data_IF_856297150838
#
_entry.id   IF_856297150838
#
_cell.length_a   1.000
_cell.length_b   1.000
_cell.length_c   1.000
_cell.angle_alpha   90.00
_cell.angle_beta   90.00
_cell.angle_gamma   90.00
#
_symmetry.space_group_name_H-M   'P 1'
#
loop_
_entity.id
_entity.type
_entity.pdbx_description
1 polymer ?
#
# COMPACT_ATOMS: atom_id res chain seq x y z
N UNK A 1 21.89 -0.48 -7.34
CA UNK A 1 21.69 -0.11 -6.28
C UNK A 1 20.01 0.34 -6.03
N UNK A 2 19.89 -0.66 -5.35
CA UNK A 2 18.79 -0.31 -3.84
C UNK A 2 19.11 0.44 -3.08
N UNK A 3 19.23 1.21 -2.45
CA UNK A 3 19.93 2.12 -1.17
C UNK A 3 19.51 1.28 0.15
N UNK A 4 20.44 0.42 0.93
CA UNK A 4 20.06 -0.42 1.60
C UNK A 4 19.63 0.55 2.98
N UNK A 5 18.29 0.45 3.59
CA UNK A 5 18.20 1.00 4.76
C UNK A 5 17.32 2.45 4.31
N UNK A 6 16.73 2.65 2.83
CA UNK A 6 16.65 4.00 2.62
C UNK A 6 14.65 3.22 2.56
N UNK A 7 14.04 4.65 3.25
CA UNK A 7 12.59 4.56 2.73
C UNK A 7 12.19 4.27 1.88
N UNK A 8 10.87 3.46 1.72
CA UNK A 8 9.99 3.82 0.60
C UNK A 8 9.00 5.16 1.01
N UNK A 9 8.10 5.21 0.08
CA UNK A 9 7.08 6.11 0.24
C UNK A 9 6.00 5.66 -1.34
N UNK A 10 5.33 6.94 -1.42
CA UNK A 10 4.28 7.04 -2.37
C UNK A 10 4.39 6.64 -3.35
N UNK A 11 5.14 7.14 -3.84
CA UNK A 11 5.88 6.93 -5.48
C UNK A 11 6.39 5.74 -5.98
N UNK A 12 6.93 5.19 -4.74
CA UNK A 12 7.74 3.47 -4.52
C UNK A 12 6.48 2.33 -4.73
N UNK A 13 5.51 2.79 -3.58
CA UNK A 13 4.27 1.83 -3.60
C UNK A 13 3.60 2.58 -4.94
N UNK A 14 3.08 3.26 -5.56
CA UNK A 14 2.79 3.31 -6.83
C UNK A 14 3.28 2.41 -7.97
N UNK A 15 4.44 2.55 -7.88
CA UNK A 15 5.28 1.75 -9.00
C UNK A 15 4.77 0.49 -8.60
N UNK A 16 5.16 0.02 -7.56
CA UNK A 16 4.47 -1.29 -6.93
C UNK A 16 3.60 -1.76 -7.40
N UNK A 17 2.25 -1.24 -7.09
CA UNK A 17 1.01 -1.21 -7.97
C UNK A 17 1.06 -1.79 -9.30
N UNK A 18 1.66 -0.62 -9.77
CA UNK A 18 1.85 -1.44 -11.43
C UNK A 18 2.49 -2.26 -11.70
N UNK A 19 3.79 -2.39 -11.23
CA UNK A 19 4.39 -3.27 -11.64
C UNK A 19 4.03 -5.02 -11.60
N UNK A 20 3.20 -4.93 -10.33
CA UNK A 20 2.42 -6.28 -9.71
C UNK A 20 0.89 -6.02 -10.51
N UNK A 21 0.38 -5.40 -11.09
CA UNK A 21 -1.13 -5.21 -11.59
C UNK A 21 -2.22 -5.65 -10.10
N UNK A 22 -1.60 -4.92 -9.47
CA UNK A 22 -2.53 -4.97 -7.78
C UNK A 22 -2.52 -3.84 -7.63
N UNK A 23 -3.92 -3.60 -7.06
CA UNK A 23 -4.48 -2.73 -6.33
C UNK A 23 -4.16 -2.39 -4.66
N UNK A 24 -3.63 -0.96 -4.89
CA UNK A 24 -3.24 -0.89 -2.97
C UNK A 24 -3.50 0.19 -2.48
N UNK A 25 -4.20 0.39 -1.64
CA UNK A 25 -5.30 1.28 -0.81
C UNK A 25 -4.37 1.31 0.37
N UNK A 26 -3.79 2.81 0.30
CA UNK A 26 -3.27 3.48 1.81
C UNK A 26 -4.10 4.01 2.70
N UNK A 27 -4.10 3.90 3.90
CA UNK A 27 -4.73 4.45 4.77
C UNK A 27 -4.21 5.34 6.11
N UNK A 28 -4.65 6.50 6.01
CA UNK A 28 -4.37 7.45 7.20
C UNK A 28 -4.79 7.45 8.40
N UNK A 29 -4.01 7.70 9.27
CA UNK A 29 -4.55 8.35 10.46
C UNK A 29 -5.68 8.43 10.84
N UNK A 30 -6.25 9.54 10.17
CA UNK A 30 -7.68 9.89 9.98
C UNK A 30 -8.40 9.08 9.16
N UNK A 31 -8.55 7.90 8.48
CA UNK A 31 -9.17 7.01 8.31
C UNK A 31 -9.56 7.08 6.84
N UNK A 32 -8.69 8.23 6.15
CA UNK A 32 -8.76 8.90 4.67
C UNK A 32 -7.56 7.09 3.97
N UNK A 33 -8.45 7.40 2.80
CA UNK A 33 -8.16 6.26 1.99
C UNK A 33 -7.49 6.63 0.43
N UNK A 34 -6.13 6.41 -0.09
CA UNK A 34 -5.26 6.68 -1.49
C UNK A 34 -5.38 5.37 -1.72
N UNK A 35 -6.15 5.88 -3.00
CA UNK A 35 -5.86 4.36 -4.07
C UNK A 35 -5.17 4.36 -5.19
N UNK A 36 -3.97 3.44 -5.04
CA UNK A 36 -2.98 3.12 -6.05
C UNK A 36 -3.47 1.91 -7.00
N UNK A 37 -2.67 1.99 -7.86
CA UNK A 37 -3.37 1.39 -9.13
C UNK A 37 -4.39 1.34 -9.77
N UNK A 38 -4.76 0.99 -11.04
CA UNK A 38 -6.39 0.81 -11.51
C UNK A 38 -6.78 -0.74 -11.40
N UNK A 39 -8.06 -0.55 -11.83
CA UNK A 39 -9.11 -1.76 -11.74
C UNK A 39 -8.34 -2.90 -11.84
N UNK A 40 -7.62 -3.53 -11.37
CA UNK A 40 -6.81 -5.00 -11.67
C UNK A 40 -7.86 -5.78 -11.10
N UNK A 41 -7.71 -7.14 -11.81
CA UNK A 41 -8.76 -8.26 -11.85
C UNK A 41 -8.26 -8.66 -10.26
N UNK A 42 -7.75 -8.70 -9.11
CA UNK A 42 -6.96 -8.48 -7.85
C UNK A 42 -7.80 -7.92 -6.70
N UNK A 43 -7.69 -7.90 -6.23
CA UNK A 43 -8.27 -7.80 -4.81
C UNK A 43 -6.91 -7.26 -4.22
N UNK A 44 -7.34 -5.46 -3.33
CA UNK A 44 -6.53 -4.95 -3.00
C UNK A 44 -5.51 -5.18 -1.90
N UNK A 45 -4.39 -4.71 -1.83
CA UNK A 45 -3.39 -4.80 -0.68
C UNK A 45 -4.11 -3.37 0.03
N UNK A 46 -3.98 -3.98 0.83
CA UNK A 46 -4.37 -2.73 2.43
C UNK A 46 -3.21 -2.54 3.04
N UNK A 47 -2.57 -1.22 3.33
CA UNK A 47 -1.05 -0.80 3.98
C UNK A 47 -2.11 0.59 4.90
N UNK A 48 -0.76 0.86 6.42
CA UNK A 48 -1.57 1.92 7.23
C UNK A 48 -0.40 2.41 6.49
N UNK A 49 -0.40 4.24 6.90
CA UNK A 49 0.87 4.96 6.47
C UNK A 49 0.30 6.04 7.80
N UNK A 50 1.43 5.18 9.04
CA UNK A 50 1.41 5.80 10.22
C UNK A 50 2.21 6.73 10.42
N UNK A 51 1.96 7.91 11.82
CA UNK A 51 3.15 8.66 12.17
C UNK A 51 3.55 9.67 11.14
N UNK A 52 3.05 9.46 9.94
CA UNK A 52 4.15 10.44 8.40
C UNK A 52 5.26 9.61 8.00
N UNK A 53 5.63 8.53 8.52
CA UNK A 53 6.69 7.71 8.45
C UNK A 53 6.64 6.49 7.92
N UNK A 54 5.95 5.52 8.56
CA UNK A 54 5.75 4.17 8.35
C UNK A 54 4.84 3.39 8.05
N UNK A 55 4.94 2.75 7.61
CA UNK A 55 3.94 1.30 6.72
C UNK A 55 3.89 0.24 7.75
N UNK A 56 2.48 -0.38 7.42
CA UNK A 56 1.82 -1.49 7.96
C UNK A 56 1.34 -2.06 7.23
N UNK A 57 0.62 -3.96 7.02
CA UNK A 57 0.08 -4.19 6.48
C UNK A 57 -1.25 -4.15 7.40
N UNK A 58 -1.92 -4.09 6.47
CA UNK A 58 -3.62 -4.03 7.15
C UNK A 58 -4.68 -5.48 6.46
N UNK A 59 -4.89 -6.17 6.97
CA UNK A 59 -5.66 -7.24 6.71
C UNK A 59 -7.64 -7.30 7.38
N UNK A 60 -8.06 -7.29 6.06
CA UNK A 60 -9.62 -7.23 6.77
C UNK A 60 -9.99 -8.49 7.48
N UNK A 61 -10.63 -8.23 8.60
CA UNK A 61 -10.97 -9.29 9.99
C UNK A 61 -11.72 -10.63 9.71
N UNK A 62 -12.19 -10.07 8.44
CA UNK A 62 -13.16 -11.45 8.24
C UNK A 62 -12.75 -11.89 6.69
N UNK A 63 -11.74 -11.47 6.44
CA UNK A 63 -10.65 -13.11 5.33
C UNK A 63 -9.98 -13.40 5.57
N UNK A 64 -10.36 -15.29 5.62
CA UNK A 64 -9.15 -16.26 5.53
C UNK A 64 -8.57 -16.34 4.72
N UNK A 65 -7.51 -17.12 5.35
CA UNK A 65 -6.24 -17.83 4.56
C UNK A 65 -7.02 -18.43 3.28
#
# INVERSE_FOLDING_TARGET
DLLDGEWGGSESVNAMSVQYEVPIHVHDEKGQITHLGNDYKKSPLHIGFIQETHYVSLRKKNQSV
#
